data_IF_538412686472
#
_entry.id   IF_538412686472
#
_cell.length_a   1.000
_cell.length_b   1.000
_cell.length_c   1.000
_cell.angle_alpha   90.00
_cell.angle_beta   90.00
_cell.angle_gamma   90.00
#
_symmetry.space_group_name_H-M   'P 1'
#
loop_
_entity.id
_entity.type
_entity.pdbx_description
1 polymer ?
#
# COMPACT_ATOMS: atom_id res chain seq x y z
N UNK A 1 -9.85 -29.51 -26.27
CA UNK A 1 -9.18 -28.55 -25.35
C UNK A 1 -9.90 -27.62 -24.40
N UNK A 2 -9.41 -27.59 -23.49
CA UNK A 2 -10.13 -26.81 -22.17
C UNK A 2 -10.18 -25.25 -22.17
N UNK A 3 -11.14 -24.87 -21.93
CA UNK A 3 -11.91 -23.23 -21.93
C UNK A 3 -10.79 -22.14 -21.65
N UNK A 4 -11.01 -21.23 -22.66
CA UNK A 4 -9.73 -20.41 -22.77
C UNK A 4 -10.42 -19.26 -21.20
N UNK A 5 -9.80 -18.94 -20.54
CA UNK A 5 -10.49 -18.16 -19.64
C UNK A 5 -9.58 -16.84 -18.95
N UNK A 6 -10.18 -15.94 -18.19
CA UNK A 6 -8.64 -15.28 -17.84
C UNK A 6 -8.75 -15.37 -15.66
N UNK A 7 -10.27 -16.02 -15.77
CA UNK A 7 -10.45 -16.24 -14.42
C UNK A 7 -11.29 -17.54 -14.24
N UNK A 8 -10.98 -18.36 -13.01
CA UNK A 8 -11.61 -19.14 -12.53
C UNK A 8 -11.52 -19.11 -10.98
N UNK A 9 -12.64 -20.36 -10.33
CA UNK A 9 -13.61 -20.43 -9.19
C UNK A 9 -11.94 -21.97 -8.59
N UNK A 10 -11.38 -21.91 -7.82
CA UNK A 10 -10.54 -22.54 -6.85
C UNK A 10 -11.91 -23.17 -5.57
N UNK A 11 -12.03 -24.49 -6.00
CA UNK A 11 -12.97 -24.95 -4.85
C UNK A 11 -11.77 -25.00 -3.70
N UNK A 12 -13.16 -25.13 -2.45
CA UNK A 12 -12.63 -25.35 -1.00
C UNK A 12 -11.62 -26.58 -0.83
N UNK A 13 -10.66 -26.46 -0.56
CA UNK A 13 -9.52 -27.78 -0.25
C UNK A 13 -9.26 -28.50 -1.97
N UNK A 14 -9.37 -27.94 -2.51
CA UNK A 14 -9.27 -28.64 -3.80
C UNK A 14 -7.91 -27.66 -4.85
N UNK A 15 -7.97 -27.78 -6.28
CA UNK A 15 -7.19 -27.09 -6.89
C UNK A 15 -7.62 -26.50 -8.54
N UNK A 16 -7.13 -25.89 -9.09
CA UNK A 16 -7.52 -25.51 -10.69
C UNK A 16 -5.51 -25.83 -11.19
N UNK A 17 -5.59 -26.74 -12.44
CA UNK A 17 -4.51 -26.71 -13.09
C UNK A 17 -4.89 -25.78 -14.50
N UNK A 18 -3.52 -24.72 -14.80
CA UNK A 18 -3.99 -23.53 -15.29
C UNK A 18 -3.04 -24.05 -16.32
N UNK A 19 -3.05 -23.73 -17.49
CA UNK A 19 -1.81 -23.42 -19.30
C UNK A 19 -2.04 -22.22 -19.91
N UNK A 20 -0.96 -21.26 -19.48
CA UNK A 20 -0.97 -20.40 -20.72
C UNK A 20 0.39 -20.71 -21.62
N UNK A 21 0.63 -20.04 -22.42
CA UNK A 21 1.47 -19.38 -23.60
C UNK A 21 2.06 -18.00 -22.40
N UNK A 22 3.47 -17.50 -21.94
CA UNK A 22 4.13 -16.85 -22.03
C UNK A 22 4.69 -16.08 -23.25
N UNK A 23 4.04 -15.21 -24.02
CA UNK A 23 4.46 -15.20 -25.39
C UNK A 23 4.08 -13.28 -25.30
N UNK A 24 3.69 -12.89 -23.93
CA UNK A 24 3.61 -11.75 -24.09
C UNK A 24 4.45 -10.90 -22.40
N UNK A 25 5.41 -10.33 -22.90
CA UNK A 25 6.65 -9.79 -22.21
C UNK A 25 5.89 -8.84 -21.30
N UNK A 26 5.95 -8.66 -19.84
CA UNK A 26 5.50 -7.89 -18.94
C UNK A 26 5.39 -8.29 -17.79
N UNK A 27 4.80 -7.71 -16.59
CA UNK A 27 4.39 -8.16 -15.05
C UNK A 27 3.15 -8.04 -15.09
N UNK A 28 2.61 -9.34 -14.73
CA UNK A 28 1.15 -10.07 -14.91
C UNK A 28 0.48 -10.37 -13.45
N UNK A 29 -0.62 -9.24 -13.14
CA UNK A 29 -1.10 -9.64 -11.88
C UNK A 29 -1.60 -10.62 -11.95
N UNK A 30 -1.29 -11.57 -11.08
CA UNK A 30 -2.11 -12.74 -10.98
C UNK A 30 -2.30 -12.74 -9.44
N UNK A 31 -4.50 -12.79 -9.04
CA UNK A 31 -4.85 -12.93 -7.73
C UNK A 31 -5.64 -13.35 -7.41
N UNK A 32 -6.56 -13.53 -6.39
CA UNK A 32 -7.71 -13.37 -5.91
C UNK A 32 -8.40 -12.27 -6.45
N UNK A 33 -9.85 -12.56 -6.93
CA UNK A 33 -10.35 -11.59 -7.23
C UNK A 33 -11.45 -11.05 -6.09
N UNK A 34 -11.75 -11.52 -4.66
CA UNK A 34 -12.05 -11.17 -3.67
C UNK A 34 -11.42 -9.56 -3.20
N UNK A 35 -11.93 -8.91 -3.35
CA UNK A 35 -11.29 -7.13 -2.89
C UNK A 35 -10.58 -7.78 -1.73
N UNK A 36 -10.76 -7.93 -0.29
CA UNK A 36 -10.48 -8.60 0.68
C UNK A 36 -9.15 -9.43 0.82
N UNK A 37 -9.14 -10.33 0.23
CA UNK A 37 -8.63 -11.01 0.21
C UNK A 37 -6.96 -10.76 -0.57
N UNK A 38 -7.31 -10.10 -1.99
CA UNK A 38 -6.43 -9.28 -2.63
C UNK A 38 -5.44 -8.33 -1.90
N UNK A 39 -6.22 -7.43 -1.02
CA UNK A 39 -5.09 -6.33 -0.27
C UNK A 39 -4.87 -6.89 0.54
N UNK A 40 -5.23 -8.45 1.62
CA UNK A 40 -4.43 -8.79 2.28
C UNK A 40 -3.37 -9.58 2.05
N UNK A 41 -2.82 -9.13 0.97
CA UNK A 41 -1.68 -10.04 -0.19
C UNK A 41 -2.08 -11.29 -0.59
N UNK A 42 -3.23 -11.58 -0.71
CA UNK A 42 -3.48 -12.96 -1.96
C UNK A 42 -3.37 -12.98 -3.37
N UNK A 43 -1.87 -12.13 -3.56
CA UNK A 43 -1.55 -11.65 -5.23
C UNK A 43 0.23 -12.67 -5.42
N UNK A 44 0.03 -12.77 -6.55
CA UNK A 44 1.49 -12.42 -7.29
C UNK A 44 1.56 -11.92 -8.52
N UNK A 45 3.14 -11.59 -9.30
CA UNK A 45 3.55 -11.29 -10.25
C UNK A 45 3.92 -11.69 -11.13
N UNK A 46 3.75 -12.03 -12.22
CA UNK A 46 4.10 -12.83 -13.06
C UNK A 46 4.74 -12.51 -14.18
N UNK A 47 6.28 -12.60 -13.95
CA UNK A 47 7.52 -11.55 -14.50
C UNK A 47 7.02 -12.55 -16.07
N UNK A 48 6.84 -12.22 -17.31
CA UNK A 48 7.07 -13.34 -18.94
C UNK A 48 7.93 -12.06 -19.23
N UNK A 49 9.13 -12.92 -19.68
CA UNK A 49 10.33 -12.34 -20.61
C UNK A 49 11.31 -11.20 -19.72
N UNK A 50 12.81 -11.19 -20.27
CA UNK A 50 13.33 -10.83 -19.71
C UNK A 50 13.50 -8.59 -19.56
N UNK A 51 14.02 -8.28 -18.57
CA UNK A 51 13.57 -6.76 -18.93
C UNK A 51 13.95 -6.09 -20.20
N UNK A 52 14.93 -6.63 -21.10
CA UNK A 52 15.05 -6.15 -21.88
C UNK A 52 13.75 -5.92 -23.30
N UNK A 53 13.13 -7.16 -23.07
CA UNK A 53 11.58 -6.94 -23.79
C UNK A 53 10.86 -6.30 -23.02
N UNK A 54 10.62 -5.66 -22.31
CA UNK A 54 9.85 -4.51 -21.72
C UNK A 54 9.68 -3.57 -22.59
N UNK A 55 7.90 -3.21 -22.67
CA UNK A 55 7.80 -2.01 -23.37
C UNK A 55 7.85 -0.83 -22.84
N UNK A 56 8.62 -0.06 -23.49
CA UNK A 56 8.92 1.28 -23.69
C UNK A 56 7.51 1.93 -22.45
N UNK A 57 7.93 2.28 -21.21
CA UNK A 57 6.61 3.23 -20.70
C UNK A 57 6.25 4.55 -21.63
N UNK A 58 4.85 4.64 -21.76
CA UNK A 58 4.27 5.84 -22.84
C UNK A 58 5.03 7.06 -22.33
N UNK A 59 4.81 7.99 -23.47
CA UNK A 59 5.31 9.45 -22.84
C UNK A 59 4.39 10.49 -21.89
N UNK A 60 5.10 10.95 -21.15
CA UNK A 60 4.08 11.17 -19.95
C UNK A 60 3.49 10.42 -19.05
N UNK A 61 3.80 9.26 -18.85
CA UNK A 61 3.24 8.41 -18.09
C UNK A 61 4.06 8.37 -16.36
N UNK A 62 3.42 8.81 -15.56
CA UNK A 62 3.59 9.21 -14.21
C UNK A 62 4.86 8.68 -13.62
N UNK A 63 5.54 9.10 -13.17
CA UNK A 63 6.62 8.69 -12.04
C UNK A 63 6.38 8.61 -10.28
N UNK A 64 7.28 7.37 -9.45
CA UNK A 64 6.81 7.42 -8.79
C UNK A 64 7.14 9.06 -7.85
N UNK A 65 6.64 9.57 -7.29
CA UNK A 65 6.84 10.68 -6.46
C UNK A 65 6.44 12.11 -7.15
N UNK A 66 6.34 12.02 -8.77
CA UNK A 66 5.69 12.96 -9.49
C UNK A 66 4.70 13.26 -9.26
N UNK A 67 3.64 12.89 -8.19
CA UNK A 67 2.69 12.82 -7.44
C UNK A 67 1.23 13.44 -8.80
N UNK A 68 0.45 12.67 -9.05
CA UNK A 68 -1.23 12.98 -9.14
C UNK A 68 -1.82 11.66 -8.25
N UNK A 69 -1.58 12.35 -7.21
CA UNK A 69 -2.01 11.39 -5.60
C UNK A 69 -1.28 10.33 -4.90
N UNK A 70 0.01 11.34 -3.90
CA UNK A 70 0.10 10.35 -3.02
C UNK A 70 -0.43 10.98 -1.46
N UNK A 71 -1.21 9.74 -0.80
CA UNK A 71 -1.73 10.11 0.14
C UNK A 71 -1.26 10.58 1.48
N UNK A 72 0.06 9.63 1.78
CA UNK A 72 0.96 9.99 2.28
C UNK A 72 1.97 10.98 2.70
N UNK A 73 2.33 11.95 1.20
CA UNK A 73 2.59 13.30 0.95
C UNK A 73 1.77 14.23 1.63
N UNK A 74 0.85 13.79 0.88
CA UNK A 74 -0.76 15.17 1.76
C UNK A 74 -0.78 14.64 2.84
N UNK A 75 -0.89 13.41 3.75
CA UNK A 75 -0.80 13.49 5.03
C UNK A 75 0.52 14.35 5.59
N UNK A 76 1.31 13.88 5.25
CA UNK A 76 2.84 14.62 5.53
C UNK A 76 3.31 15.87 5.46
N UNK A 77 1.98 16.68 4.66
CA UNK A 77 1.82 17.94 4.20
C UNK A 77 0.85 18.76 5.31
N UNK A 78 0.18 18.05 5.80
CA UNK A 78 -1.25 18.36 6.67
C UNK A 78 -0.48 19.50 7.62
N UNK A 79 -0.73 21.04 8.07
CA UNK A 79 -0.79 21.53 8.60
C UNK A 79 -1.39 21.52 10.05
N UNK A 80 -2.02 20.60 10.17
CA UNK A 80 -3.29 20.41 11.21
C UNK A 80 -2.43 19.62 12.40
N UNK A 81 -1.15 18.78 11.53
CA UNK A 81 -0.45 17.75 12.40
C UNK A 81 0.86 18.54 13.20
N UNK A 82 1.56 19.63 12.76
CA UNK A 82 2.30 20.17 13.46
C UNK A 82 1.67 20.83 14.45
N UNK A 83 0.52 21.81 14.34
CA UNK A 83 -0.50 21.92 15.66
C UNK A 83 -0.96 21.28 16.68
N UNK A 84 -0.56 19.99 16.12
CA UNK A 84 -1.27 18.69 17.68
C UNK A 84 0.15 18.43 18.26
N UNK A 85 1.61 18.21 18.01
CA UNK A 85 2.29 18.27 18.44
C UNK A 85 2.68 19.41 19.02
N UNK A 86 2.76 20.33 18.65
CA UNK A 86 2.95 21.86 19.99
C UNK A 86 1.92 21.74 20.58
N UNK A 87 0.55 21.10 20.97
CA UNK A 87 -0.36 21.52 21.82
C UNK A 87 -0.43 20.10 22.79
N UNK A 88 0.22 18.89 21.91
CA UNK A 88 0.61 17.82 23.05
C UNK A 88 1.84 18.22 24.08
N UNK A 89 3.32 18.75 23.62
CA UNK A 89 3.98 19.43 24.35
C UNK A 89 4.11 20.41 25.32
N UNK A 90 2.93 21.30 24.89
CA UNK A 90 2.45 22.45 25.58
C UNK A 90 1.43 21.69 27.03
N UNK A 91 0.65 20.75 26.53
CA UNK A 91 0.01 20.10 27.69
C UNK A 91 0.50 18.99 28.33
N UNK A 92 1.42 18.45 28.07
CA UNK A 92 2.78 17.92 28.78
C UNK A 92 3.28 18.29 29.62
N UNK A 93 3.83 20.01 29.42
CA UNK A 93 4.79 20.43 29.88
C UNK A 93 4.13 21.01 31.40
N UNK A 94 2.36 21.30 31.20
CA UNK A 94 1.61 22.53 32.08
C UNK A 94 1.44 21.10 33.31
N UNK A 95 1.10 19.92 32.75
CA UNK A 95 0.51 18.90 34.11
C UNK A 95 2.01 18.46 34.61
N UNK A 96 3.30 18.45 33.49
CA UNK A 96 4.13 18.11 35.11
C UNK A 96 4.89 19.76 35.41
N UNK A 97 4.53 20.20 35.60
CA UNK A 97 4.74 21.41 36.17
C UNK A 97 3.75 21.59 37.23
N UNK A 98 2.20 21.37 36.96
CA UNK A 98 1.42 21.33 37.85
C UNK A 98 1.23 20.36 39.13
N UNK A 99 2.16 19.05 38.69
CA UNK A 99 2.19 17.93 39.05
C UNK A 99 3.60 18.14 40.78
N UNK A 100 4.36 19.05 39.79
CA UNK A 100 5.81 19.03 40.51
C UNK A 100 4.96 20.54 41.72
N UNK A 101 4.35 21.44 41.19
CA UNK A 101 4.30 22.33 42.20
C UNK A 101 3.15 22.14 43.26
N UNK A 102 2.15 21.36 42.84
CA UNK A 102 1.19 20.96 43.73
C UNK A 102 1.63 19.67 45.11
N UNK A 103 3.04 18.84 44.26
CA UNK A 103 3.58 17.73 45.17
C UNK A 103 4.46 18.51 45.67
N UNK A 104 4.98 19.87 45.55
CA UNK A 104 6.41 20.39 46.08
C UNK A 104 5.33 21.20 47.49
N UNK A 105 4.39 21.65 46.46
CA UNK A 105 3.39 21.84 48.16
C UNK A 105 2.92 21.16 49.10
N UNK A 106 3.13 20.33 49.25
CA UNK A 106 2.31 18.80 50.37
C UNK A 106 3.76 18.12 50.46
N UNK A 107 4.94 18.69 50.19
CA UNK A 107 6.37 18.53 50.84
C UNK A 107 6.64 19.48 51.99
#
# INVERSE_FOLDING_TARGET
QAPAKDTISVPNAGYAILRFRADNPGFWLFHCHVTNHMVLGMAMVLQVGEHSEMPETPPNFPTCGSSLYDPIAQELRNPLRSNVQELLVHSITVFLLTVCITFGYFM
#
